data_IF_446440954748
#
_entry.id   IF_446440954748
#
_cell.length_a   1.000
_cell.length_b   1.000
_cell.length_c   1.000
_cell.angle_alpha   90.00
_cell.angle_beta   90.00
_cell.angle_gamma   90.00
#
_symmetry.space_group_name_H-M   'P 1'
#
loop_
_entity.id
_entity.type
_entity.pdbx_description
1 polymer ?
#
# COMPACT_ATOMS: atom_id res chain seq x y z
N UNK A 1 20.29 -0.33 -8.06
CA UNK A 1 18.83 -0.05 -7.42
C UNK A 1 18.34 1.41 -8.55
N UNK A 2 17.86 0.99 -9.51
CA UNK A 2 17.75 2.02 -10.23
C UNK A 2 16.53 3.54 -9.77
N UNK A 3 16.93 4.56 -10.04
CA UNK A 3 16.83 5.79 -9.58
C UNK A 3 15.12 6.00 -10.48
N UNK A 4 14.37 5.29 -10.81
CA UNK A 4 13.25 5.09 -11.80
C UNK A 4 12.14 5.36 -10.60
N UNK A 5 12.19 5.03 -9.42
CA UNK A 5 11.14 5.27 -8.82
C UNK A 5 11.05 6.50 -8.29
N UNK A 6 11.95 7.32 -8.12
CA UNK A 6 12.24 8.74 -7.28
C UNK A 6 11.93 9.94 -8.27
N UNK A 7 12.12 9.62 -9.92
CA UNK A 7 11.80 10.72 -10.96
C UNK A 7 9.97 10.12 -10.90
N UNK A 8 9.66 9.23 -10.75
CA UNK A 8 8.03 8.56 -10.80
C UNK A 8 7.05 9.42 -10.14
N UNK A 9 7.52 9.17 -8.57
CA UNK A 9 6.76 10.04 -7.57
C UNK A 9 7.09 11.53 -7.44
N UNK A 10 8.03 11.99 -7.99
CA UNK A 10 8.64 13.72 -8.11
C UNK A 10 7.52 14.29 -8.93
N UNK A 11 7.63 13.21 -10.30
CA UNK A 11 6.73 13.89 -11.72
C UNK A 11 5.32 13.57 -11.09
N UNK A 12 4.84 12.87 -10.25
CA UNK A 12 3.14 12.60 -9.97
C UNK A 12 3.17 13.72 -8.85
N UNK A 13 4.03 14.50 -8.59
CA UNK A 13 3.98 15.28 -6.89
C UNK A 13 4.53 16.61 -7.26
N UNK A 14 5.16 16.62 -8.37
CA UNK A 14 5.42 18.20 -8.80
C UNK A 14 4.35 18.60 -10.25
N UNK A 15 4.41 19.88 -10.02
CA UNK A 15 3.89 20.57 -11.68
C UNK A 15 4.74 20.52 -12.59
N UNK A 16 4.43 20.90 -14.01
CA UNK A 16 5.31 20.40 -14.66
C UNK A 16 6.72 21.09 -15.17
N UNK A 17 6.47 22.42 -14.21
CA UNK A 17 7.55 23.55 -13.87
C UNK A 17 8.96 22.69 -13.36
N UNK A 18 8.60 22.00 -12.57
CA UNK A 18 9.74 21.36 -11.63
C UNK A 18 10.23 20.17 -12.37
N UNK A 19 10.21 19.63 -13.16
CA UNK A 19 10.35 18.64 -13.99
C UNK A 19 11.58 18.43 -14.65
N UNK A 20 11.87 19.82 -15.07
CA UNK A 20 12.62 20.01 -16.42
C UNK A 20 14.16 19.70 -16.27
N UNK A 21 14.70 19.78 -15.15
CA UNK A 21 16.22 20.12 -14.66
C UNK A 21 17.11 18.40 -14.25
N UNK A 22 16.29 17.17 -14.54
CA UNK A 22 17.43 16.26 -14.14
C UNK A 22 17.95 15.29 -15.03
N UNK A 23 19.13 15.83 -15.24
CA UNK A 23 19.48 15.49 -16.22
C UNK A 23 20.48 14.08 -15.86
N UNK A 24 20.51 13.04 -16.40
CA UNK A 24 20.07 11.28 -16.94
C UNK A 24 21.91 10.87 -16.48
N UNK A 25 22.85 11.34 -16.22
CA UNK A 25 24.28 10.96 -15.82
C UNK A 25 24.65 11.27 -15.02
N UNK A 26 25.05 10.15 -13.93
CA UNK A 26 25.96 10.11 -12.38
C UNK A 26 24.58 10.39 -11.40
N UNK A 27 23.24 10.56 -11.32
CA UNK A 27 22.61 10.36 -10.39
C UNK A 27 23.19 9.50 -9.40
N UNK A 28 23.35 10.44 -8.11
CA UNK A 28 24.10 9.88 -6.85
C UNK A 28 22.54 9.76 -5.96
N UNK A 29 22.22 8.15 -6.07
CA UNK A 29 21.31 8.24 -4.96
C UNK A 29 21.16 8.62 -3.60
N UNK A 30 20.95 10.05 -3.70
CA UNK A 30 20.14 10.66 -2.46
C UNK A 30 18.87 10.41 -1.87
N UNK A 31 19.16 10.51 -0.61
CA UNK A 31 17.10 10.71 -0.02
C UNK A 31 16.61 11.60 -0.60
N UNK A 32 15.04 11.60 -0.27
CA UNK A 32 14.40 12.64 -0.94
C UNK A 32 14.57 13.96 -0.03
N UNK A 33 14.30 14.97 -0.65
CA UNK A 33 14.45 16.32 -0.26
C UNK A 33 13.46 16.45 1.62
N UNK A 34 13.90 16.83 2.13
CA UNK A 34 13.16 16.62 3.79
C UNK A 34 11.75 17.17 3.26
N UNK A 35 11.70 17.87 2.55
CA UNK A 35 10.37 18.73 2.65
C UNK A 35 9.09 17.90 2.20
N UNK A 36 9.70 16.83 1.40
CA UNK A 36 8.45 15.50 1.15
C UNK A 36 8.63 14.54 2.19
N UNK A 37 9.09 14.87 3.31
CA UNK A 37 8.95 13.94 4.40
C UNK A 37 7.83 14.45 5.48
N UNK A 38 7.91 16.04 5.68
CA UNK A 38 6.99 16.66 6.92
C UNK A 38 5.95 17.54 6.50
N UNK A 39 5.77 17.96 5.03
CA UNK A 39 5.24 19.07 4.43
C UNK A 39 3.86 17.98 4.37
N UNK A 40 2.71 19.33 5.19
CA UNK A 40 1.68 18.46 4.84
C UNK A 40 0.70 18.64 3.41
N UNK A 41 0.84 19.53 2.67
CA UNK A 41 0.54 19.76 1.45
C UNK A 41 1.10 18.59 1.17
N UNK A 42 2.30 18.09 0.90
CA UNK A 42 3.05 16.71 0.10
C UNK A 42 2.16 15.08 0.67
N UNK A 43 2.15 15.36 2.00
CA UNK A 43 0.68 14.26 2.60
C UNK A 43 -0.68 14.07 1.99
N UNK A 44 -1.05 15.57 1.53
CA UNK A 44 -1.80 15.87 0.76
C UNK A 44 -2.55 15.51 -0.81
N UNK A 45 -1.11 15.94 -1.64
CA UNK A 45 -0.67 15.44 -3.15
C UNK A 45 -0.32 14.10 -2.68
N UNK A 46 -0.11 13.07 -1.90
CA UNK A 46 0.16 12.05 -2.15
C UNK A 46 -1.09 10.73 -1.73
N UNK A 47 -1.83 11.44 -0.75
CA UNK A 47 -3.86 10.61 -0.26
C UNK A 47 -3.98 10.51 -1.89
N UNK A 48 -4.02 11.49 -3.02
CA UNK A 48 -4.63 12.19 -4.02
C UNK A 48 -4.19 11.73 -5.52
N UNK A 49 -2.61 11.24 -5.10
CA UNK A 49 -2.67 11.00 -6.48
C UNK A 49 -1.51 9.07 -6.47
N UNK A 50 -1.38 8.94 -4.95
CA UNK A 50 -0.81 7.63 -4.80
C UNK A 50 -1.69 6.71 -4.06
N UNK A 51 -2.16 7.22 -2.82
CA UNK A 51 -2.77 6.10 -1.95
C UNK A 51 -4.03 5.96 -2.88
N UNK A 52 -4.99 6.90 -3.06
CA UNK A 52 -6.40 6.87 -3.95
C UNK A 52 -6.67 6.20 -5.13
N UNK A 53 -4.95 6.04 -6.21
CA UNK A 53 -5.33 5.65 -6.89
C UNK A 53 -4.38 3.96 -7.35
N UNK A 54 -3.68 3.56 -6.53
CA UNK A 54 -2.94 2.26 -6.67
C UNK A 54 -4.10 1.38 -5.50
N UNK A 55 -3.73 -0.09 -6.03
CA UNK A 55 -4.33 -0.85 -4.76
C UNK A 55 -3.53 -0.83 -3.73
N UNK A 56 -4.17 -1.11 -2.66
CA UNK A 56 -3.63 -1.40 -1.37
C UNK A 56 -3.90 -2.41 -1.04
N UNK A 57 -2.73 -3.34 -0.11
CA UNK A 57 -3.63 -4.68 0.93
C UNK A 57 -3.86 -3.78 1.89
N UNK A 58 -4.95 -4.91 2.23
CA UNK A 58 -5.69 -4.39 3.78
C UNK A 58 -5.88 -5.73 4.28
N UNK A 59 -5.41 -6.74 4.20
CA UNK A 59 -5.99 -7.88 5.27
C UNK A 59 -6.01 -9.05 4.19
N UNK A 60 -6.00 -9.96 5.35
CA UNK A 60 -6.30 -11.38 4.71
C UNK A 60 -8.04 -11.48 4.77
N UNK A 61 -8.52 -13.01 4.13
CA UNK A 61 -10.12 -12.96 3.98
C UNK A 61 -10.37 -13.70 5.06
N UNK A 62 -9.54 -14.90 5.29
CA UNK A 62 -9.99 -15.87 6.50
C UNK A 62 -10.18 -14.79 8.26
N UNK A 63 -9.32 -13.66 7.88
CA UNK A 63 -10.16 -12.17 9.16
C UNK A 63 -11.60 -11.84 9.01
N UNK A 64 -11.93 -12.44 8.26
CA UNK A 64 -13.76 -11.99 7.99
C UNK A 64 -14.53 -13.31 8.35
N UNK A 65 -13.69 -14.46 8.81
CA UNK A 65 -14.75 -15.55 8.84
C UNK A 65 -15.67 -15.92 7.76
N UNK A 66 -15.03 -15.85 6.86
CA UNK A 66 -15.26 -16.71 5.15
C UNK A 66 -16.80 -15.86 5.05
N UNK A 67 -16.96 -14.07 4.51
CA UNK A 67 -17.86 -13.29 3.93
C UNK A 67 -19.17 -13.16 4.95
N UNK A 68 -18.85 -13.67 6.43
CA UNK A 68 -20.04 -13.17 7.45
C UNK A 68 -19.66 -12.09 8.45
N UNK A 69 -18.07 -11.67 8.26
CA UNK A 69 -17.92 -11.06 9.23
C UNK A 69 -17.49 -9.36 8.58
N UNK A 70 -17.14 -7.89 9.04
CA UNK A 70 -16.54 -7.01 8.23
C UNK A 70 -15.35 -6.64 8.87
N UNK A 71 -14.37 -5.40 7.73
CA UNK A 71 -12.87 -4.81 8.11
C UNK A 71 -13.38 -3.64 8.20
N UNK A 72 -12.87 -3.07 9.63
CA UNK A 72 -12.79 -0.97 9.73
C UNK A 72 -11.48 -1.00 9.69
N UNK A 73 -11.21 -0.48 8.63
CA UNK A 73 -9.84 0.06 8.95
C UNK A 73 -9.13 1.96 8.27
N UNK A 74 -8.55 2.30 8.52
CA UNK A 74 -7.88 3.57 7.91
C UNK A 74 -6.19 3.71 7.24
N UNK A 75 -7.19 3.68 5.82
CA UNK A 75 -5.96 4.07 5.09
C UNK A 75 -5.74 5.59 4.43
N UNK A 76 -4.72 5.84 4.81
CA UNK A 76 -4.24 7.65 4.22
C UNK A 76 -5.29 8.13 4.74
N UNK A 77 -5.90 8.27 6.20
CA UNK A 77 -6.70 8.98 6.25
C UNK A 77 -7.97 8.98 6.04
N UNK A 78 -8.36 7.79 5.15
CA UNK A 78 -9.81 7.19 4.98
C UNK A 78 -10.03 6.23 5.75
N UNK A 79 -11.20 6.44 6.26
CA UNK A 79 -11.87 5.27 6.89
C UNK A 79 -12.89 4.32 5.46
N UNK A 80 -12.05 2.78 5.88
CA UNK A 80 -12.98 1.56 4.96
C UNK A 80 -13.45 1.18 5.68
N UNK A 81 -14.51 0.70 5.27
CA UNK A 81 -15.22 -0.36 5.51
C UNK A 81 -15.49 -1.63 4.41
N UNK A 82 -15.32 -2.93 4.93
CA UNK A 82 -15.82 -3.83 4.17
C UNK A 82 -16.49 -4.75 4.80
N UNK A 83 -17.47 -5.85 3.84
CA UNK A 83 -18.10 -7.32 4.40
C UNK A 83 -17.96 -7.89 3.46
N UNK A 84 -18.27 -8.76 4.07
CA UNK A 84 -19.26 -9.95 3.10
C UNK A 84 -20.55 -9.75 2.48
N UNK A 85 -21.26 -9.50 1.46
CA UNK A 85 -23.03 -9.49 1.30
C UNK A 85 -23.25 -10.85 1.59
N UNK A 86 -24.06 -11.04 2.05
CA UNK A 86 -25.05 -12.05 2.59
C UNK A 86 -26.10 -12.48 1.05
N UNK A 87 -26.27 -11.57 1.06
CA UNK A 87 -27.35 -11.61 -0.79
C UNK A 87 -26.61 -12.11 -1.91
N UNK A 88 -24.90 -11.72 -1.86
CA UNK A 88 -24.52 -11.91 -3.62
C UNK A 88 -23.58 -12.53 -3.19
N UNK A 89 -23.00 -12.87 -2.04
CA UNK A 89 -21.50 -14.02 -1.60
C UNK A 89 -20.63 -13.18 -2.54
N UNK A 90 -20.29 -11.74 -2.13
CA UNK A 90 -19.13 -10.91 -2.57
C UNK A 90 -18.54 -10.00 -1.37
N UNK A 91 -17.51 -9.52 -1.52
CA UNK A 91 -16.92 -8.56 -0.75
C UNK A 91 -17.62 -7.09 -1.22
N UNK A 92 -17.96 -6.64 -0.34
CA UNK A 92 -18.37 -5.25 -0.60
C UNK A 92 -17.86 -4.08 0.09
N UNK A 93 -17.08 -3.18 -0.41
CA UNK A 93 -16.12 -1.81 0.12
C UNK A 93 -16.48 -0.62 0.05
N UNK A 94 -16.65 0.13 1.09
CA UNK A 94 -16.74 1.63 0.99
C UNK A 94 -16.05 2.10 2.09
N UNK A 95 -15.66 3.64 1.14
CA UNK A 95 -15.04 4.35 2.24
C UNK A 95 -15.70 5.31 2.16
N UNK A 96 -15.19 6.61 3.35
CA UNK A 96 -16.06 8.22 3.77
C UNK A 96 -14.79 8.89 3.57
N UNK A 97 -15.26 10.30 2.73
CA UNK A 97 -14.19 11.36 3.11
C UNK A 97 -14.63 12.33 4.44
N UNK A 98 -14.79 11.82 5.43
CA UNK A 98 -15.00 12.98 6.51
C UNK A 98 -16.49 13.53 7.01
N UNK A 99 -16.80 12.54 7.86
CA UNK A 99 -17.87 13.26 8.75
C UNK A 99 -19.14 13.49 7.91
N UNK A 100 -19.41 12.90 7.12
CA UNK A 100 -20.59 12.76 6.25
C UNK A 100 -21.44 11.05 6.15
N UNK A 101 -23.00 11.20 5.98
CA UNK A 101 -23.03 9.62 6.31
C UNK A 101 -23.14 9.20 4.25
N UNK A 102 -22.41 9.99 3.54
CA UNK A 102 -21.90 9.59 2.01
C UNK A 102 -20.55 8.48 1.72
N UNK A 103 -21.39 7.17 2.39
CA UNK A 103 -20.50 6.13 1.54
C UNK A 103 -19.65 6.01 0.23
N UNK A 104 -18.83 5.89 -0.26
CA UNK A 104 -18.59 5.66 -1.62
C UNK A 104 -18.02 4.07 -1.52
N UNK A 105 -18.63 3.24 -2.25
CA UNK A 105 -18.24 2.53 -2.99
C UNK A 105 -17.12 2.38 -3.62
N UNK A 106 -16.04 1.69 -3.07
CA UNK A 106 -14.85 1.35 -3.84
C UNK A 106 -14.50 -0.03 -4.52
N UNK A 107 -13.66 -0.51 -5.32
CA UNK A 107 -13.56 -1.79 -5.92
C UNK A 107 -12.40 -2.25 -4.76
N UNK A 108 -13.27 -3.54 -4.75
CA UNK A 108 -12.02 -4.75 -3.51
C UNK A 108 -12.53 -5.88 -4.63
N UNK A 109 -10.97 -6.24 -3.95
CA UNK A 109 -10.50 -7.36 -4.92
C UNK A 109 -9.50 -8.32 -4.01
N UNK A 110 -10.42 -9.83 -4.04
CA UNK A 110 -9.15 -10.60 -3.11
C UNK A 110 -8.34 -11.83 -4.65
N UNK A 111 -6.68 -11.58 -4.02
CA UNK A 111 -6.16 -11.94 -4.92
C UNK A 111 -5.52 -13.20 -3.95
N UNK A 112 -5.11 -14.18 -4.92
CA UNK A 112 -4.65 -15.57 -4.66
C UNK A 112 -5.82 -16.18 -3.16
N UNK A 113 -7.03 -16.36 -3.39
CA UNK A 113 -8.30 -16.45 -2.94
C UNK A 113 -7.82 -16.13 -1.63
N UNK A 114 -7.18 -15.14 -1.20
CA UNK A 114 -6.83 -15.19 0.64
C UNK A 114 -6.31 -13.31 0.93
N UNK A 115 -5.92 -12.41 -0.44
CA UNK A 115 -5.32 -11.26 -0.16
C UNK A 115 -6.31 -10.27 -0.11
N UNK A 116 -6.55 -9.20 0.83
CA UNK A 116 -7.94 -8.26 0.11
C UNK A 116 -6.95 -7.16 -0.25
N UNK A 117 -7.56 -6.56 -1.37
CA UNK A 117 -7.07 -5.17 -2.27
C UNK A 117 -8.09 -4.63 -2.08
N UNK A 118 -7.68 -3.13 -1.91
CA UNK A 118 -9.03 -2.01 -2.30
C UNK A 118 -8.23 -1.41 -2.96
N UNK A 119 -9.08 -0.58 -4.32
CA UNK A 119 -8.42 0.99 -4.79
C UNK A 119 -9.69 2.18 -4.92
N UNK A 120 -9.63 2.93 -3.91
CA UNK A 120 -10.32 4.24 -3.56
C UNK A 120 -10.68 4.90 -4.74
N UNK A 121 -10.24 4.82 -5.61
CA UNK A 121 -10.56 5.45 -7.19
C UNK A 121 -11.65 4.15 -7.80
N UNK A 122 -12.61 4.15 -7.92
CA UNK A 122 -13.53 2.99 -8.47
C UNK A 122 -13.22 3.12 -10.17
N UNK A 123 -11.90 3.07 -10.88
CA UNK A 123 -11.71 3.31 -11.75
C UNK A 123 -11.30 1.20 -11.93
N UNK A 124 -12.14 0.66 -12.85
CA UNK A 124 -11.93 -0.59 -13.46
C UNK A 124 -10.59 -1.18 -13.97
N UNK A 125 -9.43 -0.51 -13.15
CA UNK A 125 -8.24 -1.16 -13.74
C UNK A 125 -8.18 -2.17 -12.98
N UNK A 126 -8.24 -3.31 -13.33
CA UNK A 126 -7.75 -4.83 -13.22
C UNK A 126 -6.49 -5.35 -13.62
N UNK A 127 -6.03 -3.98 -14.42
CA UNK A 127 -4.62 -4.16 -14.95
C UNK A 127 -3.22 -4.49 -13.72
N UNK A 128 -3.53 -3.91 -13.12
CA UNK A 128 -2.10 -3.40 -11.42
C UNK A 128 -2.23 -5.37 -11.02
N UNK A 129 -3.31 -5.81 -10.84
CA UNK A 129 -3.12 -7.49 -10.10
C UNK A 129 -2.73 -8.64 -11.33
N UNK A 130 -3.08 -8.22 -12.44
CA UNK A 130 -2.92 -9.23 -13.69
C UNK A 130 -1.60 -8.62 -14.32
N UNK A 131 -0.84 -8.31 -13.73
CA UNK A 131 0.63 -7.64 -14.62
C UNK A 131 1.66 -7.63 -13.83
N UNK A 132 1.37 -6.47 -12.57
CA UNK A 132 2.29 -6.12 -11.86
C UNK A 132 2.59 -7.37 -10.44
N UNK A 133 1.87 -7.85 -10.23
CA UNK A 133 1.36 -9.13 -9.65
C UNK A 133 1.98 -10.24 -9.87
N UNK A 134 1.85 -10.51 -11.24
CA UNK A 134 2.02 -11.71 -11.83
C UNK A 134 3.49 -12.22 -11.46
N UNK A 135 4.59 -11.39 -11.49
CA UNK A 135 5.80 -12.37 -11.52
C UNK A 135 6.13 -12.61 -10.28
N UNK A 136 5.49 -11.66 -8.92
CA UNK A 136 5.05 -12.21 -7.71
C UNK A 136 4.88 -13.31 -7.28
N UNK A 137 3.24 -13.13 -8.26
CA UNK A 137 2.74 -14.58 -8.03
C UNK A 137 3.60 -15.79 -8.82
N UNK A 138 4.02 -16.00 -9.33
CA UNK A 138 5.48 -16.84 -9.54
C UNK A 138 5.68 -17.10 -8.12
N UNK A 139 6.37 -16.64 -7.72
CA UNK A 139 7.38 -16.73 -6.68
C UNK A 139 6.24 -17.09 -5.20
N UNK A 140 5.35 -16.47 -5.14
CA UNK A 140 4.40 -16.91 -3.83
C UNK A 140 3.45 -18.20 -4.51
N UNK A 141 3.30 -18.91 -5.65
CA UNK A 141 2.59 -19.93 -5.70
C UNK A 141 3.88 -21.29 -4.91
N UNK A 142 5.22 -21.10 -5.24
CA UNK A 142 6.16 -21.72 -4.59
C UNK A 142 5.52 -21.93 -3.25
N UNK A 143 4.92 -21.07 -2.76
CA UNK A 143 4.31 -21.12 -1.00
C UNK A 143 3.09 -21.75 -1.08
N UNK A 144 2.46 -22.73 -0.44
CA UNK A 144 0.97 -23.18 -0.52
C UNK A 144 0.58 -22.01 0.52
N UNK A 145 0.14 -21.19 -0.13
CA UNK A 145 -0.46 -19.66 0.30
C UNK A 145 -1.83 -20.12 1.29
N UNK A 146 -2.55 -20.84 0.44
CA UNK A 146 -3.99 -21.47 0.87
C UNK A 146 -4.07 -22.41 2.10
N UNK A 147 -2.64 -22.99 2.65
CA UNK A 147 -2.82 -23.50 3.72
C UNK A 147 -2.18 -22.64 5.22
N UNK A 148 -1.78 -21.64 4.77
CA UNK A 148 -1.83 -20.54 5.89
C UNK A 148 -3.13 -19.97 6.35
N UNK A 149 -3.12 -20.07 7.66
CA UNK A 149 -4.44 -18.93 8.47
C UNK A 149 -3.34 -17.79 9.36
N UNK A 150 -4.52 -17.12 9.39
CA UNK A 150 -4.11 -15.85 10.40
C UNK A 150 -4.21 -16.09 11.91
N UNK A 151 -3.04 -16.15 12.26
CA UNK A 151 -2.94 -16.45 13.93
C UNK A 151 -3.01 -15.67 14.66
N UNK A 152 -2.60 -14.25 14.12
CA UNK A 152 -2.32 -12.67 14.85
C UNK A 152 -1.73 -11.65 14.52
N UNK A 153 -2.49 -10.41 14.81
CA UNK A 153 -1.92 -8.75 14.17
C UNK A 153 -1.77 -8.14 15.49
N UNK A 154 -0.44 -7.48 15.14
CA UNK A 154 -0.03 -6.10 15.71
C UNK A 154 -0.03 -5.31 15.30
N UNK A 155 -0.64 -3.99 15.51
CA UNK A 155 -0.97 -2.62 15.09
C UNK A 155 0.15 -1.64 16.02
N UNK A 156 1.18 -0.96 15.45
CA UNK A 156 1.96 -0.28 15.93
C UNK A 156 1.53 1.29 15.45
N UNK A 157 1.55 2.75 16.17
CA UNK A 157 1.31 4.18 15.84
C UNK A 157 3.26 3.97 15.76
N UNK A 158 3.39 4.55 14.33
CA UNK A 158 4.99 4.58 14.17
C UNK A 158 4.41 6.58 13.66
N UNK A 159 5.26 7.16 14.22
CA UNK A 159 5.49 8.75 14.90
C UNK A 159 6.50 9.02 13.55
N UNK A 160 6.45 8.53 11.99
CA UNK A 160 7.05 9.16 10.92
C UNK A 160 6.42 9.32 9.89
N UNK A 161 6.77 9.39 8.81
CA UNK A 161 6.65 9.63 6.98
C UNK A 161 6.34 8.04 7.03
N UNK A 162 5.66 7.58 5.90
CA UNK A 162 5.18 5.95 5.46
C UNK A 162 6.19 5.55 4.52
N UNK A 163 7.05 7.11 4.34
CA UNK A 163 8.22 6.71 3.02
C UNK A 163 9.41 6.60 3.98
N UNK A 164 9.61 6.92 4.89
CA UNK A 164 10.46 6.58 6.29
C UNK A 164 10.90 5.33 6.06
N UNK A 165 9.61 4.96 6.21
CA UNK A 165 9.41 3.33 6.98
C UNK A 165 9.11 2.25 5.63
N UNK A 166 9.04 2.71 4.90
CA UNK A 166 9.34 2.09 3.58
C UNK A 166 10.79 1.82 3.19
N UNK A 167 11.62 3.19 3.07
CA UNK A 167 12.86 3.12 2.82
C UNK A 167 14.03 2.08 3.47
N UNK A 168 13.61 2.28 5.03
CA UNK A 168 13.93 1.48 5.82
C UNK A 168 14.17 0.02 5.83
N UNK A 169 13.36 -0.58 5.83
CA UNK A 169 12.29 -1.82 5.01
C UNK A 169 13.42 -2.34 3.71
N UNK A 170 13.70 -1.38 2.69
CA UNK A 170 14.04 -1.28 1.92
C UNK A 170 15.86 -1.93 1.68
N UNK A 171 16.34 -1.76 2.91
CA UNK A 171 17.99 -2.36 3.15
C UNK A 171 18.03 -3.19 4.50
N UNK A 172 19.01 -3.47 4.54
CA UNK A 172 19.48 -4.22 5.88
C UNK A 172 21.34 -3.89 6.58
N UNK A 173 21.06 -2.50 5.99
CA UNK A 173 22.47 -1.76 6.75
C UNK A 173 22.64 -1.53 8.42
N UNK A 174 20.97 -1.54 8.71
CA UNK A 174 20.94 -1.35 10.44
C UNK A 174 20.58 -2.70 11.11
N UNK A 175 20.90 -3.58 10.41
CA UNK A 175 20.68 -4.75 10.63
C UNK A 175 21.20 -5.23 11.85
N UNK A 176 22.96 -5.11 11.98
CA UNK A 176 24.12 -6.03 12.61
C UNK A 176 23.93 -4.65 13.79
N UNK A 177 23.36 -3.27 13.52
CA UNK A 177 23.45 -2.13 14.67
C UNK A 177 22.09 -2.15 15.86
N UNK A 178 21.76 -2.40 15.28
CA UNK A 178 19.84 -2.47 15.44
C UNK A 178 19.47 -3.91 16.06
N UNK A 179 19.35 -4.58 15.37
CA UNK A 179 18.29 -5.84 16.03
C UNK A 179 19.70 -7.10 16.34
N UNK A 180 19.57 -7.22 17.19
CA UNK A 180 20.99 -7.91 17.79
C UNK A 180 20.24 -9.75 17.68
N UNK A 181 18.45 -9.51 17.26
CA UNK A 181 17.60 -11.17 17.51
C UNK A 181 17.86 -11.45 15.94
N UNK A 182 17.66 -10.60 14.73
CA UNK A 182 17.71 -10.50 13.65
C UNK A 182 18.72 -10.70 13.31
N UNK A 183 19.85 -10.40 13.21
CA UNK A 183 21.57 -10.38 12.87
C UNK A 183 21.78 -12.20 13.43
N UNK A 184 21.29 -13.16 14.01
CA UNK A 184 21.44 -14.32 14.21
C UNK A 184 21.27 -15.28 12.97
N UNK A 185 20.25 -14.70 12.25
CA UNK A 185 19.57 -15.54 11.43
C UNK A 185 19.76 -15.08 9.81
N UNK A 186 20.46 -14.06 9.55
CA UNK A 186 20.90 -13.33 8.34
C UNK A 186 22.18 -13.69 8.18
#
# INVERSE_FOLDING_TARGET
MNCLFTKSIIRRLTSPSVSSNIDSSKELCRLLPPYLYNHASVYELERENIFSKNWIYVGRLDRLQNLDGYLSITVAGYPIFIYGSPLTNELIAFHNKKKCLNFKKIHVEIFTEQFIFINLINTNEKLFMNIILKDLLNDMMSFSLNQYHHFQSQYHLINCNCKTYVENYQEGYHIPSVHSTLNKSV
#
